data_IF_828414723128
#
_entry.id   IF_828414723128
#
_cell.length_a   1.000
_cell.length_b   1.000
_cell.length_c   1.000
_cell.angle_alpha   90.00
_cell.angle_beta   90.00
_cell.angle_gamma   90.00
#
_symmetry.space_group_name_H-M   'P 1'
#
loop_
_entity.id
_entity.type
_entity.pdbx_description
1 polymer ?
#
# COMPACT_ATOMS: atom_id res chain seq x y z
N UNK A 1 22.06 -22.13 -20.52
CA UNK A 1 20.74 -21.07 -19.92
C UNK A 1 20.84 -21.61 -18.65
N UNK A 2 20.32 -21.06 -18.14
CA UNK A 2 20.03 -21.46 -16.59
C UNK A 2 18.61 -21.74 -16.30
N UNK A 3 18.19 -22.76 -15.94
CA UNK A 3 16.59 -23.69 -16.05
C UNK A 3 16.01 -22.75 -14.87
N UNK A 4 15.01 -21.85 -15.30
CA UNK A 4 13.85 -21.24 -14.04
C UNK A 4 13.03 -22.70 -13.69
N UNK A 5 13.36 -23.06 -12.55
CA UNK A 5 12.30 -23.87 -12.20
C UNK A 5 11.22 -23.13 -11.66
N UNK A 6 10.14 -23.58 -12.08
CA UNK A 6 8.80 -23.45 -11.70
C UNK A 6 8.58 -24.27 -10.81
N UNK A 7 8.80 -23.62 -9.54
CA UNK A 7 7.83 -23.41 -7.99
C UNK A 7 6.42 -23.96 -7.62
N UNK A 8 5.95 -25.19 -7.80
CA UNK A 8 4.27 -24.74 -7.47
C UNK A 8 4.37 -24.92 -5.62
N UNK A 9 3.34 -25.02 -5.46
CA UNK A 9 2.40 -24.89 -3.85
C UNK A 9 2.43 -23.67 -3.18
N UNK A 10 1.86 -22.90 -2.64
CA UNK A 10 1.86 -22.14 -1.13
C UNK A 10 2.88 -22.30 -0.16
N UNK A 11 3.84 -21.55 -0.40
CA UNK A 11 4.36 -20.88 0.59
C UNK A 11 3.97 -20.37 2.16
N UNK A 12 3.82 -21.48 3.08
CA UNK A 12 3.57 -20.68 4.48
C UNK A 12 4.65 -19.77 5.20
N UNK A 13 5.27 -19.23 4.28
CA UNK A 13 6.50 -18.32 4.46
C UNK A 13 7.13 -17.30 3.59
N UNK A 14 6.27 -16.74 2.84
CA UNK A 14 6.05 -15.68 1.96
C UNK A 14 6.87 -14.71 2.98
N UNK A 15 8.09 -14.54 2.78
CA UNK A 15 8.90 -13.21 3.05
C UNK A 15 8.27 -11.68 2.43
N UNK A 16 8.83 -10.77 3.08
CA UNK A 16 8.72 -9.75 2.89
C UNK A 16 8.35 -8.96 1.15
N UNK A 17 7.92 -8.39 0.81
CA UNK A 17 7.70 -8.05 -0.62
C UNK A 17 8.82 -6.63 -0.56
N UNK A 18 9.46 -6.89 -1.84
CA UNK A 18 10.41 -5.85 -1.71
C UNK A 18 9.64 -4.64 -2.92
N UNK A 19 9.78 -3.65 -2.03
CA UNK A 19 9.15 -2.29 -2.77
C UNK A 19 10.57 -1.28 -2.54
N UNK A 20 11.20 -0.95 -4.01
CA UNK A 20 12.17 -0.13 -4.38
C UNK A 20 11.61 0.99 -5.18
N UNK A 21 12.23 2.09 -5.32
CA UNK A 21 12.47 3.09 -6.40
C UNK A 21 13.92 3.58 -6.60
N UNK A 22 14.08 4.81 -6.70
CA UNK A 22 15.40 5.35 -6.68
C UNK A 22 15.84 5.85 -5.08
N UNK A 23 15.88 6.60 -4.14
CA UNK A 23 15.80 6.51 -3.05
C UNK A 23 15.10 5.61 -1.95
N UNK A 24 14.16 5.08 -2.48
CA UNK A 24 13.49 3.73 -1.62
C UNK A 24 12.30 4.86 -0.56
N UNK A 25 12.19 5.67 -0.63
CA UNK A 25 10.80 6.51 0.00
C UNK A 25 9.98 7.09 -0.48
N UNK A 26 9.84 8.00 -1.18
CA UNK A 26 8.91 8.62 -2.22
C UNK A 26 7.91 7.77 -2.93
N UNK A 27 7.93 7.09 -3.96
CA UNK A 27 7.06 6.24 -4.81
C UNK A 27 6.65 5.05 -3.47
N UNK A 28 7.76 4.36 -3.40
CA UNK A 28 7.91 3.21 -2.52
C UNK A 28 6.38 3.77 -1.23
N UNK A 29 6.79 4.24 -0.86
CA UNK A 29 6.15 4.78 0.17
C UNK A 29 4.70 5.22 0.01
N UNK A 30 4.17 5.73 -1.33
CA UNK A 30 2.89 5.80 -2.08
C UNK A 30 2.19 4.26 -2.20
N UNK A 31 3.19 3.71 -2.54
CA UNK A 31 2.87 2.14 -3.40
C UNK A 31 2.36 1.23 -2.06
N UNK A 32 3.37 1.55 -0.73
CA UNK A 32 2.99 0.67 0.23
C UNK A 32 1.80 1.24 1.04
N UNK A 33 1.80 2.64 0.95
CA UNK A 33 0.37 3.45 1.77
C UNK A 33 -1.10 2.82 1.04
N UNK A 34 -0.72 3.18 -0.05
CA UNK A 34 -2.14 2.84 -0.87
C UNK A 34 -2.42 1.73 -0.49
N UNK A 35 -1.39 0.22 -0.44
CA UNK A 35 -1.71 -0.78 -0.16
C UNK A 35 -2.36 -1.23 0.78
N UNK A 36 -1.87 -0.23 1.89
CA UNK A 36 -2.53 -0.63 3.52
C UNK A 36 -3.76 -0.09 3.61
N UNK A 37 -4.09 0.93 2.45
CA UNK A 37 -5.29 2.18 2.87
C UNK A 37 -6.52 1.16 1.76
N UNK A 38 -6.09 0.30 0.64
CA UNK A 38 -6.64 -0.17 0.41
C UNK A 38 -7.69 -1.16 1.11
N UNK A 39 -6.41 -1.70 2.12
CA UNK A 39 -7.29 -2.99 3.11
C UNK A 39 -7.60 -2.35 3.89
N UNK A 40 -7.45 -1.46 4.37
CA UNK A 40 -8.35 -0.67 5.73
C UNK A 40 -9.59 -0.02 5.24
N UNK A 41 -9.70 0.09 4.00
CA UNK A 41 -10.93 0.76 3.21
C UNK A 41 -12.29 -0.75 2.88
N UNK A 42 -11.20 -1.75 2.30
CA UNK A 42 -11.93 -3.15 2.08
C UNK A 42 -12.47 -4.06 3.16
N UNK A 43 -11.58 -3.71 4.31
CA UNK A 43 -12.17 -4.49 5.23
C UNK A 43 -13.12 -3.62 6.78
N UNK A 44 -12.92 -2.78 6.79
CA UNK A 44 -13.54 -1.37 7.71
C UNK A 44 -14.11 -0.31 7.24
N UNK A 45 -14.25 -0.11 6.14
CA UNK A 45 -15.05 0.67 5.49
C UNK A 45 -14.71 2.34 5.88
N UNK A 46 -13.15 2.70 6.27
CA UNK A 46 -12.67 3.55 6.40
C UNK A 46 -11.20 3.85 6.46
N UNK A 47 -10.36 4.64 6.20
CA UNK A 47 -8.79 4.62 6.58
C UNK A 47 -8.34 5.68 6.87
N UNK A 48 -7.14 5.28 7.68
CA UNK A 48 -6.80 6.26 8.57
C UNK A 48 -5.21 6.63 7.75
N UNK A 49 -5.37 7.57 6.90
CA UNK A 49 -4.05 7.88 6.15
C UNK A 49 -2.73 8.60 6.65
N UNK A 50 -3.65 9.43 7.57
CA UNK A 50 -2.03 10.60 8.47
C UNK A 50 -1.53 8.85 9.31
N UNK A 51 -2.23 7.99 10.06
CA UNK A 51 -1.80 7.06 10.75
C UNK A 51 -0.77 5.69 9.89
N UNK A 52 -1.20 5.76 8.44
CA UNK A 52 -0.56 5.12 7.89
C UNK A 52 1.05 5.51 7.49
N UNK A 53 1.05 7.05 7.30
CA UNK A 53 2.08 7.73 6.85
C UNK A 53 3.22 7.82 7.74
N UNK A 54 2.31 7.56 9.06
CA UNK A 54 3.20 8.02 10.46
C UNK A 54 3.91 6.65 10.83
N UNK A 55 3.29 5.44 10.43
CA UNK A 55 4.18 4.45 10.80
C UNK A 55 4.89 4.28 9.54
N UNK A 56 4.81 4.33 8.60
CA UNK A 56 5.92 4.35 7.64
C UNK A 56 6.85 5.42 7.67
N UNK A 57 6.77 5.94 8.43
CA UNK A 57 8.10 7.13 8.78
C UNK A 57 8.88 6.75 10.37
N UNK A 58 7.90 6.07 10.75
CA UNK A 58 8.46 4.95 11.98
C UNK A 58 9.63 4.02 11.66
N UNK A 59 9.04 2.95 10.38
CA UNK A 59 10.09 2.18 9.75
C UNK A 59 11.13 2.49 9.03
N UNK A 60 10.73 3.98 8.19
CA UNK A 60 11.51 4.62 7.46
C UNK A 60 11.54 5.75 7.12
N UNK A 61 12.44 6.53 7.35
CA UNK A 61 12.30 8.16 7.61
C UNK A 61 12.21 8.30 5.95
N UNK A 62 11.39 9.24 6.26
CA UNK A 62 11.33 9.87 5.05
C UNK A 62 9.90 9.87 3.93
N UNK A 63 9.47 8.32 4.17
CA UNK A 63 8.62 7.81 3.57
C UNK A 63 6.77 9.00 3.06
N UNK A 64 6.79 9.08 1.90
CA UNK A 64 6.15 9.65 1.24
C UNK A 64 6.50 11.14 1.21
N UNK A 65 7.53 11.53 0.15
CA UNK A 65 8.46 12.74 0.21
C UNK A 65 7.69 14.04 0.34
N UNK A 66 6.90 14.45 -0.87
CA UNK A 66 6.19 15.73 -1.03
C UNK A 66 4.66 15.65 -0.89
N UNK A 67 4.17 16.57 -0.56
CA UNK A 67 2.60 17.08 -0.36
C UNK A 67 1.59 16.76 -1.48
N UNK A 68 2.22 16.59 -2.89
CA UNK A 68 1.93 16.53 -4.06
C UNK A 68 1.69 14.67 -3.84
N UNK A 69 2.74 13.39 -3.53
CA UNK A 69 2.69 12.62 -3.02
C UNK A 69 1.62 12.21 -2.30
N UNK A 70 1.29 13.18 -0.96
CA UNK A 70 0.49 12.65 -0.17
C UNK A 70 -0.91 13.04 -0.58
N UNK A 71 -1.81 13.69 -1.67
CA UNK A 71 -2.65 14.55 -2.23
C UNK A 71 -2.99 13.34 -3.14
N UNK A 72 -1.90 12.62 -4.04
CA UNK A 72 -2.22 11.56 -4.73
C UNK A 72 -2.90 10.21 -4.12
N UNK A 73 -2.39 9.84 -3.11
CA UNK A 73 -2.56 9.07 -1.87
C UNK A 73 -4.41 9.13 -1.62
N UNK A 74 -4.72 10.03 -1.25
CA UNK A 74 -6.01 10.52 -1.05
C UNK A 74 -6.98 10.20 -2.12
N UNK A 75 -6.37 10.84 -3.06
CA UNK A 75 -7.16 10.85 -4.46
C UNK A 75 -7.64 9.31 -4.68
N UNK A 76 -5.95 8.22 -4.80
CA UNK A 76 -5.59 7.07 -5.20
C UNK A 76 -6.93 5.99 -3.96
N UNK A 77 -7.04 6.61 -2.67
CA UNK A 77 -7.66 5.69 -1.88
C UNK A 77 -9.31 6.03 -2.14
N UNK A 78 -9.45 7.41 -2.31
CA UNK A 78 -11.10 8.25 -3.28
C UNK A 78 -11.62 6.85 -4.11
N UNK A 79 -10.51 7.06 -5.15
CA UNK A 79 -11.20 6.17 -6.46
C UNK A 79 -11.08 4.73 -6.27
N UNK A 80 -10.43 3.90 -5.12
CA UNK A 80 -10.55 3.31 -4.73
C UNK A 80 -12.07 2.38 -4.09
N UNK A 81 -12.53 3.25 -2.94
CA UNK A 81 -13.46 3.68 -2.48
C UNK A 81 -14.55 3.38 -3.08
N UNK A 82 -14.87 4.29 -4.48
CA UNK A 82 -15.85 4.01 -5.31
C UNK A 82 -15.90 3.02 -6.07
N UNK A 83 -15.17 1.93 -6.09
CA UNK A 83 -15.18 0.63 -6.46
C UNK A 83 -15.61 -0.63 -5.78
N UNK A 84 -15.78 0.00 -4.65
CA UNK A 84 -16.09 -0.80 -3.62
C UNK A 84 -17.46 -1.42 -4.01
N UNK A 85 -17.61 -2.46 -3.68
CA UNK A 85 -19.34 -2.97 -3.30
C UNK A 85 -20.10 -2.20 -2.19
N UNK A 86 -20.88 -1.76 -2.11
CA UNK A 86 -21.92 -0.99 -1.41
C UNK A 86 -22.04 -1.73 -0.80
N UNK A 87 -22.15 -1.58 0.84
CA UNK A 87 -22.49 -2.67 1.64
C UNK A 87 -24.17 -1.98 2.11
N UNK A 88 -24.90 -2.96 1.69
CA UNK A 88 -26.55 -2.88 2.15
C UNK A 88 -26.67 -1.53 3.16
N UNK A 89 -26.90 -0.59 3.43
CA UNK A 89 -27.36 0.03 4.42
C UNK A 89 -28.66 -0.04 5.04
N UNK A 90 -28.47 -0.40 6.50
CA UNK A 90 -29.20 -1.42 7.41
C UNK A 90 -30.70 -0.35 7.45
#
# INVERSE_FOLDING_TARGET
VAEVEDSPETAANTGPIVVHCSAGIGRTGCFIATRIGCQQLKARGEVDILGIVCQLRLDRGGMIQTAEQYQFLHHTLALYAAQLPQEPSP
#
